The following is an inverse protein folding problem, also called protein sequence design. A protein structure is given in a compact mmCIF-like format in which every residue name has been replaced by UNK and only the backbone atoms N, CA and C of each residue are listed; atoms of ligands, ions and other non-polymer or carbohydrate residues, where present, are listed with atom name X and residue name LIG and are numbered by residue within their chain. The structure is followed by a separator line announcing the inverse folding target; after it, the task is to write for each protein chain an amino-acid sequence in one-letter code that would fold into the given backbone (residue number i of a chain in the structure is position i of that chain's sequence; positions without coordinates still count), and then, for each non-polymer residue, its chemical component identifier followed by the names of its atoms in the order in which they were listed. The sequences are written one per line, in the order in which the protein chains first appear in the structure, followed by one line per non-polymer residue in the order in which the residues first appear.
data_IF_514344820407
#
_entry.id   IF_514344820407
#
_cell.length_a   1.000
_cell.length_b   1.000
_cell.length_c   1.000
_cell.angle_alpha   90.00
_cell.angle_beta   90.00
_cell.angle_gamma   90.00
#
_symmetry.space_group_name_H-M   'P 1'
#
loop_
_entity.id
_entity.type
_entity.pdbx_description
1 polymer ?
#
# COMPACT_ATOMS: atom_id res chain seq x y z
N UNK A 1 26.95 -2.88 -6.57
CA UNK A 1 25.62 -4.43 -6.52
C UNK A 1 25.83 -4.21 -4.98
N UNK A 2 24.67 -3.64 -4.29
CA UNK A 2 24.43 -3.38 -3.28
C UNK A 2 23.76 -4.68 -3.00
N UNK A 3 23.94 -5.79 -1.92
CA UNK A 3 23.79 -6.70 -1.74
C UNK A 3 22.27 -6.71 -1.09
N UNK A 4 20.71 -6.45 -1.50
CA UNK A 4 19.42 -5.99 -0.44
C UNK A 4 19.50 -7.50 0.35
N UNK A 5 19.25 -7.27 1.46
CA UNK A 5 18.64 -8.28 2.32
C UNK A 5 17.49 -8.84 1.76
N UNK A 6 17.41 -9.97 1.20
CA UNK A 6 16.00 -10.52 0.83
C UNK A 6 15.60 -11.56 2.19
N UNK A 7 14.31 -11.50 2.71
CA UNK A 7 13.54 -11.97 3.22
C UNK A 7 13.02 -13.18 2.78
N UNK A 8 12.13 -14.45 3.29
CA UNK A 8 11.67 -15.14 3.05
C UNK A 8 10.04 -14.39 3.51
N UNK A 9 8.88 -14.89 2.50
CA UNK A 9 7.59 -14.43 2.34
C UNK A 9 6.95 -14.70 4.24
N UNK A 10 6.37 -13.96 4.87
CA UNK A 10 4.96 -14.64 5.85
C UNK A 10 4.94 -15.45 5.48
N UNK A 11 4.38 -16.17 6.42
CA UNK A 11 2.82 -17.30 6.23
C UNK A 11 1.59 -16.63 5.53
N UNK A 12 1.34 -15.42 6.18
CA UNK A 12 0.25 -14.68 5.63
C UNK A 12 0.31 -14.05 3.84
N UNK A 13 1.53 -13.59 3.58
CA UNK A 13 2.23 -13.56 2.03
C UNK A 13 1.95 -14.81 1.08
N UNK A 14 2.64 -16.02 2.25
CA UNK A 14 3.11 -17.64 1.35
C UNK A 14 1.54 -18.14 0.88
N UNK A 15 0.36 -17.19 1.66
CA UNK A 15 -1.64 -18.05 1.08
C UNK A 15 -1.84 -17.19 0.35
N UNK A 16 -1.09 -15.99 0.09
CA UNK A 16 -1.56 -15.22 -1.09
C UNK A 16 -0.86 -14.94 -2.36
N UNK A 17 0.90 -15.75 -2.15
CA UNK A 17 1.40 -15.93 -3.46
C UNK A 17 0.21 -17.51 -3.76
N UNK A 18 0.01 -18.21 -2.93
CA UNK A 18 -0.47 -19.72 -3.63
C UNK A 18 -1.68 -18.96 -4.37
N UNK A 19 -2.41 -18.20 -4.37
CA UNK A 19 -3.96 -17.87 -4.74
C UNK A 19 -3.33 -17.07 -6.17
N UNK A 20 -2.01 -16.16 -5.84
CA UNK A 20 -2.03 -15.29 -7.10
C UNK A 20 -1.20 -16.27 -8.21
N UNK A 21 -0.80 -17.60 -7.80
CA UNK A 21 0.10 -18.70 -8.75
C UNK A 21 -1.02 -19.15 -9.31
N UNK A 22 -2.29 -19.61 -8.68
CA UNK A 22 -3.35 -20.39 -9.43
C UNK A 22 -4.41 -19.42 -10.23
N UNK A 23 -4.06 -18.10 -9.71
CA UNK A 23 -5.16 -17.41 -10.40
C UNK A 23 -4.37 -16.15 -11.06
N UNK A 24 -3.50 -16.25 -11.88
CA UNK A 24 -2.60 -15.40 -12.03
C UNK A 24 -2.99 -14.47 -13.58
N UNK A 25 -2.86 -12.81 -13.20
CA UNK A 25 -3.89 -12.20 -14.16
C UNK A 25 -4.92 -11.83 -14.21
N UNK A 26 -6.04 -12.12 -13.13
CA UNK A 26 -7.12 -11.91 -12.96
C UNK A 26 -7.16 -10.83 -12.03
N UNK A 27 -5.97 -10.44 -11.24
CA UNK A 27 -5.90 -8.87 -10.58
C UNK A 27 -7.13 -9.48 -9.17
N UNK A 28 -7.39 -10.71 -8.65
CA UNK A 28 -8.08 -11.60 -7.36
C UNK A 28 -7.51 -10.56 -5.85
N UNK A 29 -5.86 -10.98 -6.35
CA UNK A 29 -5.34 -10.46 -5.14
C UNK A 29 -4.83 -8.68 -4.52
N UNK A 30 -5.70 -7.54 -5.50
CA UNK A 30 -5.75 -6.99 -5.60
C UNK A 30 -6.86 -6.35 -4.16
N UNK A 31 -6.66 -5.64 -3.53
CA UNK A 31 -7.61 -5.01 -2.61
C UNK A 31 -7.39 -3.56 -3.16
N UNK A 32 -8.77 -3.30 -3.39
CA UNK A 32 -9.36 -1.74 -3.61
C UNK A 32 -10.00 -0.99 -2.59
N UNK A 33 -9.74 0.33 -2.55
CA UNK A 33 -10.57 1.17 -1.35
C UNK A 33 -10.68 2.45 -2.00
N UNK A 34 -11.61 3.64 -1.45
CA UNK A 34 -11.91 4.86 -1.64
C UNK A 34 -12.07 5.07 -0.34
N UNK A 35 -11.08 6.36 -0.06
CA UNK A 35 -10.91 6.59 1.24
C UNK A 35 -11.55 8.06 1.03
N UNK A 36 -12.90 8.68 2.32
CA UNK A 36 -12.93 9.78 1.27
C UNK A 36 -12.96 10.34 2.96
N UNK A 37 -12.53 11.82 2.52
CA UNK A 37 -12.54 13.04 3.63
C UNK A 37 -13.47 14.29 3.34
N UNK A 38 -14.63 14.22 3.55
CA UNK A 38 -15.23 14.99 3.52
C UNK A 38 -15.06 16.61 4.06
N UNK A 39 -13.85 17.63 3.54
CA UNK A 39 -13.42 18.52 3.26
C UNK A 39 -12.90 18.89 2.25
N UNK A 40 -12.73 20.23 2.39
CA UNK A 40 -12.23 20.71 1.08
C UNK A 40 -9.95 20.27 1.85
N UNK A 41 -9.93 20.32 0.58
CA UNK A 41 -8.27 19.73 0.95
C UNK A 41 -7.14 20.48 -0.14
N UNK A 42 -5.86 20.96 0.44
CA UNK A 42 -4.83 20.87 -0.60
C UNK A 42 -4.20 19.93 -0.98
N UNK A 43 -4.10 19.68 -2.55
CA UNK A 43 -3.88 18.56 -2.66
C UNK A 43 -2.29 18.27 -2.74
N UNK A 44 -1.79 19.21 -3.05
CA UNK A 44 -0.58 19.28 -2.71
C UNK A 44 0.19 18.69 -1.26
N UNK A 45 -0.28 19.33 -0.55
CA UNK A 45 -0.37 18.55 0.93
C UNK A 45 -0.33 17.18 1.27
N UNK A 46 -2.11 16.92 0.83
CA UNK A 46 -2.61 15.34 0.52
C UNK A 46 -1.52 14.54 0.01
N UNK A 47 -0.74 14.72 -1.10
CA UNK A 47 0.31 14.43 -1.50
C UNK A 47 1.59 13.97 -1.17
N UNK A 48 1.87 15.17 -0.01
CA UNK A 48 3.01 15.19 1.10
C UNK A 48 2.95 14.28 1.91
N UNK A 49 1.52 14.12 2.43
CA UNK A 49 0.95 13.20 3.75
C UNK A 49 0.81 11.58 2.85
N UNK A 50 0.50 11.79 1.73
CA UNK A 50 0.45 10.14 1.62
C UNK A 50 2.13 9.67 0.82
N UNK A 51 2.96 10.29 0.30
CA UNK A 51 4.33 10.09 0.62
C UNK A 51 4.91 9.61 1.88
N UNK A 52 4.41 10.52 2.76
CA UNK A 52 5.29 10.36 4.20
C UNK A 52 4.11 8.86 4.82
N UNK A 53 3.24 8.76 4.67
CA UNK A 53 2.48 7.31 5.21
C UNK A 53 3.05 5.99 4.41
N UNK A 54 3.42 6.53 3.44
CA UNK A 54 4.04 5.33 2.38
C UNK A 54 5.75 5.11 3.01
N UNK A 55 6.35 6.40 2.98
CA UNK A 55 7.82 6.27 3.61
C UNK A 55 8.17 5.57 5.14
N UNK A 56 7.10 6.07 5.89
CA UNK A 56 7.03 5.78 7.36
C UNK A 56 6.34 4.27 7.71
N UNK A 57 5.65 3.34 6.52
CA UNK A 57 5.51 1.96 6.91
C UNK A 57 5.70 0.91 5.97
N UNK A 58 7.21 0.28 5.90
CA UNK A 58 8.10 -0.42 5.15
C UNK A 58 7.23 -1.44 4.83
N UNK A 59 5.90 -1.97 4.84
CA UNK A 59 5.44 -2.94 4.49
C UNK A 59 4.89 -2.43 2.80
N UNK A 60 4.38 -1.20 2.76
CA UNK A 60 4.29 -0.96 1.17
C UNK A 60 5.67 -0.46 0.29
N UNK A 61 6.60 -0.61 0.82
CA UNK A 61 7.68 -0.78 -0.11
C UNK A 61 8.64 -1.76 -0.04
N UNK A 62 7.74 -3.50 -0.35
CA UNK A 62 8.04 -4.32 -0.14
C UNK A 62 7.85 -4.47 -1.50
N UNK A 63 8.99 -5.35 -2.37
CA UNK A 63 9.00 -6.11 -3.67
C UNK A 63 8.91 -7.30 -3.46
N UNK A 64 9.09 -8.21 -4.43
CA UNK A 64 9.26 -9.45 -4.74
C UNK A 64 10.12 -9.49 -5.54
N UNK A 65 10.64 -10.95 -5.52
CA UNK A 65 12.37 -11.03 -5.97
C UNK A 65 12.07 -12.25 -6.58
N UNK A 66 12.52 -13.07 -7.68
CA UNK A 66 11.97 -14.13 -8.37
C UNK A 66 13.52 -14.90 -7.57
N UNK A 67 12.67 -16.33 -7.51
CA UNK A 67 14.17 -17.19 -7.14
C UNK A 67 13.85 -18.73 -7.69
N UNK A 68 13.53 -18.38 -9.07
CA UNK A 68 14.10 -19.96 -9.42
C UNK A 68 12.63 -20.33 -9.57
N UNK A 69 12.62 -21.57 -9.36
CA UNK A 69 11.43 -22.44 -9.17
C UNK A 69 10.93 -22.87 -7.59
N UNK A 70 11.71 -21.98 -7.12
CA UNK A 70 10.90 -21.74 -5.56
C UNK A 70 10.16 -20.50 -5.06
N UNK A 71 9.17 -20.38 -3.79
CA UNK A 71 8.69 -19.45 -3.72
C UNK A 71 9.57 -18.24 -3.40
N UNK A 72 9.25 -17.35 -4.42
CA UNK A 72 9.72 -15.73 -4.25
C UNK A 72 10.02 -15.35 -2.77
N UNK A 73 11.21 -14.46 -3.06
CA UNK A 73 11.53 -13.55 -1.65
C UNK A 73 11.15 -12.03 -1.79
N UNK A 74 11.36 -11.44 -0.88
CA UNK A 74 11.18 -10.05 -0.51
C UNK A 74 12.23 -9.17 -0.35
N UNK A 75 12.47 -8.45 -0.88
CA UNK A 75 13.22 -6.99 -0.20
C UNK A 75 12.45 -5.61 -0.01
N UNK A 76 13.15 -4.98 0.68
CA UNK A 76 12.46 -3.38 1.18
C UNK A 76 13.38 -2.82 0.21
N UNK A 77 12.44 -1.60 -0.28
CA UNK A 77 13.33 -0.31 -1.08
C UNK A 77 12.69 0.38 -0.07
N UNK A 78 13.44 1.70 -0.17
CA UNK A 78 13.17 2.70 0.03
C UNK A 78 12.01 3.65 -0.23
N UNK A 79 11.20 4.59 -0.27
CA UNK A 79 10.12 5.23 -0.95
C UNK A 79 11.00 6.30 -1.31
N UNK A 80 10.68 6.60 -2.34
CA UNK A 80 11.02 7.98 -3.36
C UNK A 80 10.00 8.57 -3.68
N UNK A 81 9.98 9.91 -3.50
CA UNK A 81 8.80 10.83 -3.62
C UNK A 81 8.27 10.59 -5.27
N UNK A 82 7.05 11.01 -4.96
CA UNK A 82 6.48 11.07 -6.44
C UNK A 82 5.05 11.61 -5.95
N UNK A 83 4.99 12.42 -7.15
CA UNK A 83 3.59 13.08 -7.41
C UNK A 83 2.88 11.90 -8.11
N UNK A 84 1.39 11.38 -7.14
CA UNK A 84 0.48 11.25 -7.41
C UNK A 84 -0.61 11.35 -8.73
N UNK A 85 -1.32 11.02 -9.12
CA UNK A 85 -2.22 11.17 -10.42
C UNK A 85 -3.34 11.92 -9.54
N UNK A 86 -3.39 12.98 -10.26
CA UNK A 86 -5.04 13.95 -9.61
C UNK A 86 -6.33 13.69 -10.80
N UNK A 87 -7.15 13.80 -9.84
CA UNK A 87 -8.28 13.17 -11.21
C UNK A 87 -9.47 14.05 -9.95
N UNK A 88 -9.72 15.30 -11.19
CA UNK A 88 -11.12 16.01 -10.77
C UNK A 88 -12.59 15.38 -11.13
N UNK A 89 -13.13 15.09 -10.17
CA UNK A 89 -14.36 14.31 -10.35
C UNK A 89 -15.68 15.35 -9.98
N UNK A 90 -15.15 16.98 -9.89
CA UNK A 90 -16.71 17.43 -9.20
C UNK A 90 -17.59 18.49 -10.07
N UNK A 91 -16.72 18.03 -10.89
CA UNK A 91 -17.51 19.02 -12.42
C UNK A 91 -18.61 17.72 -13.51
N UNK A 92 -19.68 16.60 -12.87
CA UNK A 92 -19.60 15.59 -13.58
C UNK A 92 -21.39 16.13 -13.68
N UNK A 93 -21.50 16.29 -15.05
CA UNK A 93 -22.99 16.22 -15.24
C UNK A 93 -23.20 14.63 -15.17
N UNK A 94 -22.60 13.82 -15.50
CA UNK A 94 -22.63 12.86 -15.03
C UNK A 94 -22.29 11.58 -14.20
N UNK A 95 -22.98 11.78 -12.87
CA UNK A 95 -22.65 10.85 -12.10
C UNK A 95 -21.62 9.63 -11.63
N UNK A 96 -22.10 8.91 -13.15
CA UNK A 96 -21.06 7.65 -12.95
C UNK A 96 -19.82 7.43 -13.20
N UNK A 97 -18.97 8.49 -13.62
CA UNK A 97 -17.86 8.96 -14.45
C UNK A 97 -16.58 7.88 -13.67
N UNK A 98 -16.84 8.25 -12.36
CA UNK A 98 -16.15 8.03 -11.08
C UNK A 98 -15.97 6.34 -11.45
N UNK A 99 -17.33 5.72 -11.13
CA UNK A 99 -17.40 4.05 -10.66
C UNK A 99 -16.66 4.05 -12.11
N UNK A 100 -17.04 4.16 -13.30
CA UNK A 100 -16.67 3.52 -14.65
C UNK A 100 -14.69 3.56 -14.43
N UNK A 101 -14.53 4.68 -13.77
CA UNK A 101 -12.68 4.72 -13.77
C UNK A 101 -12.40 3.98 -12.31
N UNK A 102 -13.12 3.72 -11.51
CA UNK A 102 -12.77 2.72 -10.28
C UNK A 102 -12.76 1.34 -11.09
N UNK A 103 -14.44 0.95 -11.74
CA UNK A 103 -14.41 0.05 -12.72
C UNK A 103 -13.20 -0.96 -13.56
N UNK A 104 -12.66 0.42 -14.24
CA UNK A 104 -11.81 0.36 -15.23
C UNK A 104 -10.00 -0.31 -14.66
N UNK A 105 -10.05 0.79 -12.70
CA UNK A 105 -8.82 -0.18 -11.95
C UNK A 105 -9.31 -1.06 -11.42
N UNK A 106 -9.92 -1.56 -11.52
CA UNK A 106 -10.29 -3.48 -11.11
C UNK A 106 -9.82 -4.19 -12.09
N UNK A 107 -9.59 -3.73 -13.18
CA UNK A 107 -9.13 -4.59 -14.00
C UNK A 107 -7.68 -4.66 -14.41
N UNK A 108 -6.82 -3.70 -13.66
CA UNK A 108 -5.27 -3.77 -13.86
C UNK A 108 -4.88 -4.85 -12.65
N UNK A 109 -3.79 -5.09 -13.32
CA UNK A 109 -2.90 -5.90 -12.81
C UNK A 109 -1.35 -5.44 -12.37
N UNK A 110 -0.58 -5.86 -11.28
CA UNK A 110 0.66 -5.50 -11.20
C UNK A 110 1.54 -6.33 -11.84
N UNK A 111 2.55 -5.67 -12.56
CA UNK A 111 3.68 -6.76 -12.51
C UNK A 111 3.81 -6.88 -11.06
N UNK A 112 4.03 -8.47 -10.87
CA UNK A 112 4.57 -8.79 -9.89
C UNK A 112 6.16 -8.44 -8.82
N UNK A 113 7.31 -9.09 -9.79
CA UNK A 113 8.76 -8.60 -9.73
C UNK A 113 9.06 -7.39 -10.02
N UNK A 114 9.81 -6.99 -8.95
CA UNK A 114 11.09 -5.78 -9.12
C UNK A 114 10.14 -4.28 -9.09
N UNK A 115 8.81 -4.61 -8.87
CA UNK A 115 8.00 -3.26 -9.08
C UNK A 115 7.23 -2.99 -7.74
N UNK A 116 6.67 -1.76 -8.07
CA UNK A 116 5.51 -1.27 -7.07
C UNK A 116 4.58 -2.61 -6.98
N UNK A 117 3.85 -2.31 -5.74
CA UNK A 117 2.26 -3.35 -5.60
C UNK A 117 1.63 -2.69 -5.11
N UNK A 118 1.39 -1.00 -5.39
CA UNK A 118 0.16 -0.21 -5.37
C UNK A 118 0.23 0.48 -6.22
N UNK A 119 -0.76 1.48 -6.04
CA UNK A 119 -1.49 2.33 -6.85
C UNK A 119 -2.47 3.39 -6.26
N UNK A 120 -2.05 4.74 -6.18
CA UNK A 120 -2.39 5.69 -5.79
C UNK A 120 -3.15 7.23 -6.32
N UNK A 121 -4.23 7.15 -6.34
CA UNK A 121 -4.88 8.59 -6.57
C UNK A 121 -5.13 9.71 -6.09
N UNK A 122 -5.24 11.01 -6.26
CA UNK A 122 -6.19 11.76 -5.04
C UNK A 122 -7.09 12.38 -6.46
N UNK A 123 -8.45 12.24 -6.00
CA UNK A 123 -9.42 12.58 -5.95
C UNK A 123 -10.63 13.87 -5.07
N UNK A 124 -10.86 14.62 -6.54
CA UNK A 124 -11.65 15.47 -6.04
C UNK A 124 -13.39 15.41 -6.53
N UNK A 125 -13.93 15.39 -5.40
CA UNK A 125 -15.36 14.89 -5.50
C UNK A 125 -16.30 16.17 -5.54
N UNK A 126 -15.99 17.23 -4.96
CA UNK A 126 -16.92 18.45 -5.08
C UNK A 126 -15.92 19.46 -4.28
N UNK A 127 -16.22 20.39 -4.11
CA UNK A 127 -15.45 21.18 -3.40
C UNK A 127 -15.45 21.62 -2.21
N UNK A 128 -16.16 20.53 -1.14
CA UNK A 128 -16.19 20.20 -0.06
C UNK A 128 -15.99 18.70 0.17
N UNK A 129 -15.29 17.88 -0.78
CA UNK A 129 -15.52 16.42 -0.81
C UNK A 129 -14.05 15.99 -1.11
N UNK A 130 -12.92 15.31 -0.85
CA UNK A 130 -12.20 14.50 -1.66
C UNK A 130 -12.04 13.23 -1.33
N UNK A 131 -11.24 12.54 -1.63
CA UNK A 131 -10.83 10.95 -1.51
C UNK A 131 -9.30 10.30 -2.10
N UNK A 132 -8.92 9.46 -1.66
CA UNK A 132 -7.71 9.17 -1.62
C UNK A 132 -8.41 7.21 -2.17
N UNK A 133 -7.76 7.10 -3.11
CA UNK A 133 -7.81 5.72 -4.20
C UNK A 133 -6.96 5.03 -4.31
N UNK A 134 -7.06 3.83 -3.41
CA UNK A 134 -6.02 2.62 -3.44
C UNK A 134 -6.10 1.75 -4.35
N UNK A 135 -5.16 1.06 -5.21
CA UNK A 135 -5.64 -0.16 -5.63
C UNK A 135 -4.28 -0.96 -4.94
N UNK A 136 -4.05 -1.79 -4.55
CA UNK A 136 -3.23 -2.22 -3.73
C UNK A 136 -2.67 -3.65 -3.79
N UNK A 137 -1.94 -4.50 -4.04
CA UNK A 137 -1.48 -5.79 -4.01
C UNK A 137 -1.82 -6.38 -2.60
N UNK A 138 -2.33 -7.17 -2.29
CA UNK A 138 -2.77 -7.97 -1.01
C UNK A 138 -1.71 -8.72 -0.38
N UNK A 139 -0.44 -8.78 -0.77
CA UNK A 139 1.01 -9.51 -0.48
C UNK A 139 1.61 -8.83 0.42
N UNK A 140 1.40 -6.81 0.58
CA UNK A 140 1.79 -5.87 0.98
C UNK A 140 0.95 -5.10 1.88
N UNK A 141 -0.01 -5.16 1.71
CA UNK A 141 -1.72 -4.57 3.06
C UNK A 141 -2.54 -5.94 2.92
N UNK A 142 -3.23 -5.43 4.20
CA UNK A 142 -4.35 -6.23 4.28
C UNK A 142 -5.48 -5.36 5.25
N UNK A 143 -6.61 -5.62 5.27
CA UNK A 143 -7.72 -4.42 5.65
C UNK A 143 -7.32 -3.68 7.12
N UNK A 144 -6.70 -4.77 7.83
CA UNK A 144 -6.18 -3.78 9.09
C UNK A 144 -5.54 -2.69 8.64
N UNK A 145 -4.47 -3.10 7.75
CA UNK A 145 -3.60 -2.30 7.27
C UNK A 145 -4.11 -1.01 6.64
N UNK A 146 -5.18 -1.20 6.17
CA UNK A 146 -6.05 -0.09 5.10
C UNK A 146 -6.63 0.96 6.35
N UNK A 147 -6.87 0.57 7.32
CA UNK A 147 -7.67 1.27 8.38
C UNK A 147 -6.64 2.20 9.04
N UNK A 148 -5.80 1.55 9.10
CA UNK A 148 -4.01 2.11 9.41
C UNK A 148 -3.56 3.63 8.93
N UNK A 149 -3.62 2.91 7.44
CA UNK A 149 -3.00 3.83 6.68
C UNK A 149 -3.76 5.16 6.76
N UNK A 150 -5.00 4.46 6.70
CA UNK A 150 -6.74 5.72 6.26
C UNK A 150 -6.24 6.54 7.49
N UNK A 151 -6.02 5.90 8.94
CA UNK A 151 -6.09 7.25 10.12
C UNK A 151 -4.84 8.09 9.61
N UNK A 152 -3.86 7.37 9.55
CA UNK A 152 -2.17 8.24 9.47
C UNK A 152 -2.55 9.33 8.51
N UNK A 153 -2.94 8.79 7.24
CA UNK A 153 -3.81 10.34 6.12
C UNK A 153 -4.22 11.04 7.11
N UNK A 154 -5.47 10.90 7.54
CA UNK A 154 -6.46 11.67 8.08
C UNK A 154 -5.35 12.56 9.25
N UNK A 155 -4.67 12.15 10.46
CA UNK A 155 -3.43 12.59 11.12
C UNK A 155 -2.55 13.52 10.71
N UNK A 156 -2.04 12.90 9.42
CA UNK A 156 -0.79 13.66 9.42
C UNK A 156 -1.57 14.84 8.89
N UNK A 157 -2.28 14.77 7.58
CA UNK A 157 -2.92 15.91 6.80
C UNK A 157 -3.49 16.96 8.15
N UNK A 158 -4.12 16.47 9.62
CA UNK A 158 -4.68 18.07 10.19
C UNK A 158 -3.00 18.13 11.37
N UNK A 159 -1.93 17.02 11.52
CA UNK A 159 -0.92 17.90 11.99
C UNK A 159 -0.12 18.67 11.37
N UNK A 160 0.15 18.48 10.25
CA UNK A 160 0.54 19.59 9.00
C UNK A 160 0.38 20.58 9.23
N UNK A 161 -1.10 20.92 9.55
CA UNK A 161 -1.42 22.44 10.08
C UNK A 161 -0.98 23.09 11.56
N UNK A 162 -0.25 22.11 12.48
CA UNK A 162 -0.13 22.10 13.85
C UNK A 162 1.76 22.22 13.95
N UNK A 163 2.78 22.12 12.79
CA UNK A 163 3.93 22.56 12.69
C UNK A 163 4.65 21.10 13.80
N UNK A 164 4.23 20.04 13.77
CA UNK A 164 4.71 18.98 14.79
C UNK A 164 5.27 18.16 14.04
N UNK A 165 6.51 17.76 14.15
CA UNK A 165 7.39 16.80 13.18
C UNK A 165 8.64 16.34 13.95
N UNK A 166 7.88 14.97 13.99
CA UNK A 166 9.21 13.74 14.35
C UNK A 166 8.46 12.65 13.67
N UNK A 167 9.23 11.71 12.94
CA UNK A 167 8.58 10.86 12.31
C UNK A 167 9.39 9.46 12.58
N UNK A 168 9.13 8.59 14.01
CA UNK A 168 9.54 7.16 14.22
C UNK A 168 8.83 6.72 13.12
N UNK A 169 9.52 5.33 12.71
CA UNK A 169 9.07 4.28 11.88
C UNK A 169 8.24 3.20 12.72
N UNK A 170 6.89 3.79 12.92
CA UNK A 170 5.62 3.22 14.09
C UNK A 170 5.47 1.91 13.32
N UNK A 171 5.29 1.58 12.16
CA UNK A 171 5.41 -0.07 11.80
C UNK A 171 6.40 -0.33 10.90
N UNK A 172 7.08 -1.59 11.68
CA UNK A 172 8.16 -1.63 10.99
C UNK A 172 7.72 -3.65 10.87
N UNK A 173 6.93 -3.83 9.48
CA UNK A 173 7.33 -5.31 8.92
C UNK A 173 8.95 -6.15 8.96
N UNK A 174 9.72 -5.48 8.84
CA UNK A 174 10.86 -5.97 8.79
C UNK A 174 11.20 -6.57 10.63
N UNK A 175 10.37 -5.57 11.01
CA UNK A 175 10.30 -6.27 12.82
C UNK A 175 9.41 -7.82 12.94
N UNK A 176 8.40 -7.60 12.35
CA UNK A 176 7.49 -8.28 12.29
C UNK A 176 7.73 -9.54 11.88
N UNK A 177 8.66 -9.76 10.78
CA UNK A 177 9.41 -10.98 9.64
C UNK A 177 10.03 -11.40 11.24
N UNK A 178 11.27 -10.67 11.66
CA UNK A 178 12.20 -11.09 12.50
C UNK A 178 11.28 -11.45 13.92
N UNK A 179 10.25 -11.20 14.33
CA UNK A 179 9.44 -11.55 15.60
C UNK A 179 8.57 -13.11 15.36
N UNK A 180 8.08 -13.40 13.98
CA UNK A 180 7.32 -13.98 13.18
C UNK A 180 8.69 -15.81 13.45
N UNK A 181 9.67 -15.30 12.82
CA UNK A 181 10.49 -16.69 12.66
C UNK A 181 11.17 -16.99 13.73
N UNK A 182 11.16 -15.69 14.92
CA UNK A 182 11.79 -16.17 16.32
C UNK A 182 10.82 -17.31 16.58
N UNK A 183 9.59 -16.67 16.91
CA UNK A 183 8.28 -17.35 17.36
C UNK A 183 8.40 -19.42 16.35
N UNK A 184 8.63 -19.34 15.49
CA UNK A 184 8.66 -20.43 14.82
C UNK A 184 10.23 -21.40 15.54
N UNK A 185 10.97 -20.49 15.18
CA UNK A 185 12.40 -21.56 15.63
C UNK A 185 11.85 -21.50 17.48
N UNK A 186 11.53 -21.02 18.02
CA UNK A 186 11.21 -21.21 19.62
C UNK A 186 10.02 -22.44 19.92
N UNK A 187 9.16 -22.81 19.19
CA UNK A 187 8.53 -23.49 19.23
C UNK A 187 8.89 -25.26 18.36
N UNK A 188 9.87 -24.94 17.48
CA UNK A 188 10.56 -26.41 17.14
C UNK A 188 11.34 -27.03 17.60
N UNK A 189 11.61 -26.62 18.65
CA UNK A 189 13.05 -27.08 20.01
C UNK A 189 12.26 -27.78 21.06
N UNK A 190 10.72 -28.37 20.92
CA UNK A 190 10.31 -28.84 21.77
C UNK A 190 9.84 -30.35 21.25
N UNK A 191 10.77 -31.48 20.68
CA UNK A 191 10.85 -32.62 20.70
C UNK A 191 11.93 -33.66 21.17
#
# INVERSE_FOLDING_TARGET
MTNEECYPLSHPQRRIWYTEVVHSDKGICNLRFLFKLHRKMNYSKLNQVVNRVISENDGLCIRLKENGHQEPKQYFTKHEEQEFEFFDFSNVENTNLLEEWIEQKTKETFTLFNSNLYYFALIKLNDNECAVFGNVHHIIMDGLSIQIFTEQIAKYYYDMHNENEEGEIKNSYVQFLTNEQTYFFSNTIEY
#
